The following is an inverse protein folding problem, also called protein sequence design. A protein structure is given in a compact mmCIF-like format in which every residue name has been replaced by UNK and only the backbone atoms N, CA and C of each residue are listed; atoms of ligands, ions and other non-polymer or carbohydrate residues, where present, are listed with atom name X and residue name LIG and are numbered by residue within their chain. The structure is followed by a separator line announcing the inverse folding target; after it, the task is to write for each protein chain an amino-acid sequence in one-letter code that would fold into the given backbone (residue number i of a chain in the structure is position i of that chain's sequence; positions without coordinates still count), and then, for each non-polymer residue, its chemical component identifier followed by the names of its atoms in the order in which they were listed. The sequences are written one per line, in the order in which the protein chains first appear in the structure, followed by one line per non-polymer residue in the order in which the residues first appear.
data_IF_637311745977
#
_entry.id   IF_637311745977
#
_cell.length_a   1.000
_cell.length_b   1.000
_cell.length_c   1.000
_cell.angle_alpha   90.00
_cell.angle_beta   90.00
_cell.angle_gamma   90.00
#
_symmetry.space_group_name_H-M   'P 1'
#
loop_
_entity.id
_entity.type
_entity.pdbx_description
1 polymer ?
#
# COMPACT_ATOMS: atom_id res chain seq x y z
N UNK A 1 -19.90 -56.84 -10.67
CA UNK A 1 -19.38 -56.23 -11.80
C UNK A 1 -19.23 -54.39 -10.88
N UNK A 2 -18.36 -54.52 -10.43
CA UNK A 2 -18.10 -53.22 -9.40
C UNK A 2 -17.49 -52.60 -10.66
N UNK A 3 -17.33 -50.91 -11.11
CA UNK A 3 -16.62 -49.96 -12.27
C UNK A 3 -16.78 -48.91 -10.81
N UNK A 4 -15.51 -48.97 -10.41
CA UNK A 4 -14.68 -48.39 -9.56
C UNK A 4 -14.31 -46.88 -10.59
N UNK A 5 -15.27 -45.62 -10.10
CA UNK A 5 -15.16 -44.53 -10.43
C UNK A 5 -13.55 -44.36 -10.19
N UNK A 6 -12.47 -43.77 -11.33
CA UNK A 6 -11.07 -43.18 -10.52
C UNK A 6 -11.78 -41.78 -10.49
N UNK A 7 -11.67 -40.93 -9.10
CA UNK A 7 -11.72 -39.41 -9.12
C UNK A 7 -10.24 -39.35 -9.47
N UNK A 8 -9.61 -39.14 -9.85
CA UNK A 8 -8.28 -38.27 -9.97
C UNK A 8 -8.50 -37.15 -10.77
N UNK A 9 -8.27 -36.30 -9.25
CA UNK A 9 -8.31 -35.09 -9.28
C UNK A 9 -6.76 -34.41 -9.68
N UNK A 10 -7.19 -33.71 -10.68
CA UNK A 10 -5.47 -32.76 -11.83
C UNK A 10 -4.96 -32.44 -10.26
N UNK A 11 -4.20 -32.91 -9.39
CA UNK A 11 -3.29 -32.29 -8.89
C UNK A 11 -2.13 -31.33 -10.25
N UNK A 12 -2.81 -30.32 -10.37
CA UNK A 12 -1.74 -29.62 -10.64
C UNK A 12 -0.54 -29.03 -10.40
N UNK A 13 0.51 -29.99 -10.20
CA UNK A 13 1.44 -29.18 -9.44
C UNK A 13 2.21 -27.68 -10.10
N UNK A 14 1.69 -26.75 -8.96
CA UNK A 14 2.63 -25.53 -9.06
C UNK A 14 4.40 -25.53 -9.21
N UNK A 15 4.71 -26.89 -9.42
CA UNK A 15 6.54 -26.80 -10.02
C UNK A 15 7.00 -26.30 -10.75
N UNK A 16 7.41 -25.13 -10.85
CA UNK A 16 8.22 -24.38 -12.03
C UNK A 16 7.34 -22.88 -12.29
N UNK A 17 6.61 -22.92 -11.09
CA UNK A 17 6.21 -21.74 -11.00
C UNK A 17 6.43 -20.71 -10.42
N UNK A 18 6.88 -19.47 -11.07
CA UNK A 18 7.41 -18.52 -10.10
C UNK A 18 6.05 -17.75 -9.42
N UNK A 19 5.48 -16.92 -7.80
CA UNK A 19 4.78 -16.21 -7.95
C UNK A 19 5.79 -14.57 -7.88
N UNK A 20 5.27 -13.83 -8.51
CA UNK A 20 5.68 -12.38 -7.96
C UNK A 20 4.44 -11.71 -6.99
N UNK A 21 4.42 -10.71 -6.65
CA UNK A 21 4.22 -10.80 -5.05
C UNK A 21 4.75 -9.34 -4.50
N UNK A 22 3.79 -8.11 -4.02
CA UNK A 22 3.53 -6.78 -3.17
C UNK A 22 4.19 -7.08 -2.24
N UNK A 23 4.24 -6.26 -1.58
CA UNK A 23 3.73 -5.99 -0.13
C UNK A 23 2.66 -6.19 0.84
N UNK A 24 2.52 -6.73 2.39
CA UNK A 24 1.44 -6.84 2.54
C UNK A 24 0.17 -6.02 2.63
N UNK A 25 0.68 -4.59 2.53
CA UNK A 25 -0.36 -3.26 2.74
C UNK A 25 -0.59 -3.33 1.58
N UNK A 26 -0.40 -3.50 0.12
CA UNK A 26 -1.35 -4.24 -0.89
C UNK A 26 -1.87 -3.01 -1.89
N UNK A 27 -1.15 -1.67 -1.49
CA UNK A 27 -1.15 -0.61 -2.31
C UNK A 27 -1.53 -0.77 -3.47
N UNK A 28 -1.45 0.34 -4.53
CA UNK A 28 -1.40 0.31 -5.60
C UNK A 28 -0.13 0.06 -6.28
N UNK A 29 0.79 0.80 -5.44
CA UNK A 29 2.81 0.43 -6.39
C UNK A 29 3.01 -1.15 -5.99
N UNK A 30 2.74 -1.84 -4.84
CA UNK A 30 2.99 -3.46 -5.14
C UNK A 30 2.36 -4.05 -6.04
N UNK A 31 0.44 -3.58 -5.78
CA UNK A 31 -0.43 -4.36 -7.13
C UNK A 31 -0.12 -4.14 -8.59
N UNK A 32 0.50 -2.23 -8.80
CA UNK A 32 1.00 -2.59 -9.96
C UNK A 32 1.83 -3.18 -10.80
N UNK A 33 2.88 -3.32 -9.37
CA UNK A 33 4.23 -4.00 -9.63
C UNK A 33 3.91 -5.05 -9.57
N UNK A 34 3.37 -6.11 -9.30
CA UNK A 34 3.11 -7.76 -9.22
C UNK A 34 3.05 -7.56 -10.41
N UNK A 35 1.62 -7.25 -11.10
CA UNK A 35 0.92 -7.30 -12.14
C UNK A 35 1.78 -7.09 -13.84
N UNK A 36 2.60 -5.73 -12.95
CA UNK A 36 3.80 -5.34 -14.51
C UNK A 36 4.81 -6.14 -14.49
N UNK A 37 5.53 -6.95 -13.59
CA UNK A 37 6.80 -7.69 -12.96
C UNK A 37 6.14 -9.15 -13.99
N UNK A 38 5.21 -9.37 -13.50
CA UNK A 38 4.32 -11.07 -13.59
C UNK A 38 4.62 -10.98 -15.52
N UNK A 39 3.77 -9.81 -15.80
CA UNK A 39 3.79 -9.73 -17.19
C UNK A 39 4.62 -10.10 -18.00
N UNK A 40 5.80 -8.96 -17.68
CA UNK A 40 7.54 -8.88 -18.42
C UNK A 40 7.98 -10.28 -18.05
N UNK A 41 7.74 -11.23 -17.15
CA UNK A 41 8.41 -12.29 -16.86
C UNK A 41 7.47 -13.52 -17.48
N UNK A 42 6.23 -13.34 -17.71
CA UNK A 42 5.39 -14.27 -18.91
C UNK A 42 5.81 -14.41 -19.85
N UNK A 43 6.21 -13.29 -20.72
CA UNK A 43 7.04 -13.28 -21.92
C UNK A 43 8.28 -13.35 -22.12
N UNK A 44 9.10 -13.29 -21.09
CA UNK A 44 10.75 -13.66 -21.49
C UNK A 44 10.93 -14.78 -20.13
N UNK A 45 10.65 -15.15 -19.42
CA UNK A 45 11.31 -16.26 -18.45
C UNK A 45 10.00 -16.90 -17.94
N UNK A 46 9.80 -18.13 -17.99
CA UNK A 46 8.52 -18.99 -17.78
C UNK A 46 7.63 -19.15 -17.45
N UNK A 47 6.82 -20.37 -16.34
CA UNK A 47 5.34 -19.94 -15.77
C UNK A 47 5.75 -18.78 -14.71
N UNK A 48 5.05 -18.27 -14.82
CA UNK A 48 4.50 -17.18 -13.68
C UNK A 48 2.94 -16.27 -13.51
N UNK A 49 3.00 -16.33 -12.43
CA UNK A 49 2.10 -15.41 -11.68
C UNK A 49 1.63 -14.68 -10.79
N UNK A 50 1.26 -13.30 -11.22
CA UNK A 50 1.09 -11.94 -9.82
C UNK A 50 0.18 -12.67 -9.03
N UNK A 51 0.49 -12.75 -7.43
CA UNK A 51 -0.16 -12.85 -6.41
C UNK A 51 -0.75 -11.17 -5.59
N UNK A 52 -1.73 -11.37 -5.79
CA UNK A 52 -2.23 -10.05 -4.48
C UNK A 52 -2.59 -10.73 -3.37
N UNK A 53 -1.70 -10.26 -3.04
CA UNK A 53 -1.36 -9.90 -1.37
C UNK A 53 -2.62 -10.00 -0.35
N UNK A 54 -3.79 -9.16 -0.47
CA UNK A 54 -4.74 -8.46 0.15
C UNK A 54 -6.24 -9.43 -0.16
N UNK A 55 -6.60 -9.47 0.62
CA UNK A 55 -7.48 -10.13 1.15
C UNK A 55 -8.55 -9.35 0.11
N UNK A 56 -10.01 -10.23 -0.33
CA UNK A 56 -11.11 -9.49 -0.70
C UNK A 56 -11.93 -8.72 -0.40
N UNK A 57 -12.36 -9.25 1.07
CA UNK A 57 -12.94 -8.33 2.24
C UNK A 57 -12.49 -6.78 2.26
N UNK A 58 -10.66 -6.49 2.09
CA UNK A 58 -9.89 -5.43 2.15
C UNK A 58 -9.89 -4.30 1.51
N UNK A 59 -10.40 -5.28 0.15
CA UNK A 59 -9.94 -4.82 -0.98
C UNK A 59 -10.74 -2.98 -1.39
N UNK A 60 -11.92 -3.40 -0.93
CA UNK A 60 -12.46 -2.35 -0.66
C UNK A 60 -12.63 -1.40 0.06
N UNK A 61 -11.68 -0.95 0.69
CA UNK A 61 -10.37 -0.25 1.83
C UNK A 61 -9.89 0.57 0.34
N UNK A 62 -9.09 -0.28 -0.16
CA UNK A 62 -7.99 0.62 -1.82
C UNK A 62 -9.14 1.09 -2.48
N UNK A 63 -10.15 2.19 -2.88
CA UNK A 63 -10.92 3.04 -3.58
C UNK A 63 -9.97 3.15 -4.94
N UNK A 64 -9.01 3.80 -4.95
CA UNK A 64 -7.87 4.01 -5.76
C UNK A 64 -7.31 2.46 -6.54
N UNK A 65 -7.17 1.36 -5.79
CA UNK A 65 -6.54 0.45 -6.84
C UNK A 65 -7.80 -0.31 -7.64
N UNK A 66 -9.06 -0.04 -7.09
CA UNK A 66 -10.44 -0.50 -7.98
C UNK A 66 -10.16 0.65 -9.07
N UNK A 67 -9.82 1.39 -8.89
CA UNK A 67 -10.25 2.75 -9.92
C UNK A 67 -9.20 2.70 -10.78
N UNK A 68 -7.86 2.20 -10.55
CA UNK A 68 -6.56 2.04 -10.92
C UNK A 68 -6.99 1.21 -12.15
N UNK A 69 -7.31 -0.28 -11.45
CA UNK A 69 -7.65 -1.33 -12.13
C UNK A 69 -9.10 -1.26 -13.23
N UNK A 70 -9.95 -0.47 -12.76
CA UNK A 70 -10.98 -0.02 -13.71
C UNK A 70 -10.58 0.62 -14.98
N UNK A 71 -9.44 1.58 -14.64
CA UNK A 71 -8.79 2.73 -15.76
C UNK A 71 -7.90 1.46 -17.33
N UNK A 72 -7.13 0.37 -16.25
CA UNK A 72 -6.43 -0.60 -17.05
C UNK A 72 -7.68 -1.49 -17.59
N UNK A 73 -9.33 -1.66 -17.35
CA UNK A 73 -9.92 -2.62 -18.17
C UNK A 73 -10.17 -3.80 -17.10
N UNK A 74 -9.85 -3.65 -15.91
CA UNK A 74 -9.80 -4.78 -15.35
C UNK A 74 -11.32 -4.30 -14.03
N UNK A 75 -12.30 -4.85 -14.26
CA UNK A 75 -13.65 -4.29 -13.69
C UNK A 75 -14.25 -5.51 -12.83
N UNK A 76 -13.91 -6.69 -12.50
CA UNK A 76 -13.98 -8.27 -11.75
C UNK A 76 -12.73 -8.83 -11.47
N UNK A 77 -11.63 -7.67 -10.39
CA UNK A 77 -10.54 -8.39 -10.02
C UNK A 77 -10.51 -9.32 -9.68
N UNK A 78 -11.66 -9.85 -8.62
CA UNK A 78 -11.78 -11.24 -8.19
C UNK A 78 -12.29 -12.53 -8.62
N UNK A 79 -12.52 -11.81 -9.80
CA UNK A 79 -12.39 -13.08 -10.95
C UNK A 79 -11.48 -13.32 -12.00
N UNK A 80 -10.69 -11.88 -11.95
CA UNK A 80 -9.37 -11.74 -13.20
C UNK A 80 -8.18 -12.00 -12.51
N UNK A 81 -7.83 -11.84 -11.13
CA UNK A 81 -6.71 -11.71 -10.60
C UNK A 81 -6.78 -12.94 -8.99
N UNK A 82 -4.98 -13.39 -9.00
CA UNK A 82 -5.35 -14.51 -8.31
C UNK A 82 -4.46 -14.25 -6.78
N UNK A 83 -6.22 -14.01 -6.08
CA UNK A 83 -5.52 -14.04 -4.63
C UNK A 83 -5.79 -15.35 -3.50
N UNK A 84 -5.68 -16.12 -4.10
CA UNK A 84 -5.80 -17.67 -2.95
C UNK A 84 -4.71 -17.40 -1.81
N UNK A 85 -5.33 -18.17 -0.59
CA UNK A 85 -4.29 -18.58 0.40
C UNK A 85 -3.49 -19.78 0.64
N UNK A 86 -4.18 -20.99 -0.37
CA UNK A 86 -3.37 -21.63 -0.47
C UNK A 86 -2.53 -21.73 -1.56
N UNK A 87 -1.01 -21.22 -1.13
CA UNK A 87 -0.12 -20.62 -2.51
C UNK A 87 0.69 -22.01 -1.97
N UNK A 88 1.13 -22.95 -3.17
CA UNK A 88 1.45 -24.09 -2.90
C UNK A 88 2.95 -23.80 -4.07
N UNK A 89 3.69 -22.93 -3.35
CA UNK A 89 4.93 -22.42 -4.86
C UNK A 89 6.06 -22.76 -3.92
N UNK A 90 7.61 -22.78 -4.98
CA UNK A 90 8.41 -22.73 -3.92
C UNK A 90 9.20 -21.36 -4.30
N UNK A 91 9.13 -20.57 -5.85
CA UNK A 91 9.60 -19.39 -6.22
C UNK A 91 9.17 -18.20 -6.06
N UNK A 92 9.92 -17.12 -5.76
CA UNK A 92 8.78 -16.17 -5.40
C UNK A 92 9.86 -14.98 -6.00
N UNK A 93 9.02 -13.85 -6.60
CA UNK A 93 9.54 -12.72 -6.88
C UNK A 93 9.15 -11.35 -5.95
N UNK A 94 10.25 -10.73 -5.27
CA UNK A 94 9.49 -9.67 -4.55
C UNK A 94 9.73 -8.38 -5.17
N UNK A 95 8.28 -7.57 -5.40
CA UNK A 95 8.04 -6.35 -5.77
C UNK A 95 7.78 -5.09 -4.39
N UNK A 96 8.29 -4.03 -4.64
CA UNK A 96 7.66 -3.12 -3.60
C UNK A 96 7.94 -3.60 -1.75
N UNK A 97 9.15 -4.79 -1.51
CA UNK A 97 9.75 -5.10 -0.52
C UNK A 97 10.91 -6.02 -1.00
N UNK A 98 11.61 -6.35 -0.20
CA UNK A 98 12.93 -7.13 -0.63
C UNK A 98 12.63 -8.26 1.03
N UNK A 99 11.99 -8.46 1.62
CA UNK A 99 12.13 -9.85 2.55
C UNK A 99 10.87 -10.22 2.50
N UNK A 100 10.92 -11.43 2.24
CA UNK A 100 9.69 -12.37 2.12
C UNK A 100 9.27 -13.42 3.32
N UNK A 101 8.05 -12.66 3.54
CA UNK A 101 7.45 -12.72 4.62
C UNK A 101 7.71 -14.43 5.06
N UNK A 102 7.95 -14.78 6.57
CA UNK A 102 7.96 -15.82 7.14
C UNK A 102 6.63 -16.97 6.67
N UNK A 103 5.72 -16.07 6.54
CA UNK A 103 4.60 -17.48 6.29
C UNK A 103 4.11 -18.28 5.09
N UNK A 104 5.25 -17.49 3.95
CA UNK A 104 5.55 -18.14 2.98
C UNK A 104 7.18 -19.13 2.56
N UNK A 105 7.45 -18.64 4.36
CA UNK A 105 8.99 -18.94 3.93
C UNK A 105 8.71 -20.81 4.27
N UNK A 106 9.67 -21.54 3.64
CA UNK A 106 9.87 -22.77 3.75
C UNK A 106 11.50 -23.25 3.46
N UNK A 107 11.87 -24.93 3.55
CA UNK A 107 13.30 -25.15 3.54
C UNK A 107 13.70 -24.87 1.53
N UNK A 108 12.10 -25.20 0.95
CA UNK A 108 12.65 -25.05 -0.58
C UNK A 108 12.01 -23.63 -1.32
N UNK A 109 11.68 -22.37 -0.28
CA UNK A 109 11.13 -21.18 -0.71
C UNK A 109 12.59 -20.78 -1.09
N UNK A 110 12.28 -20.35 -2.71
CA UNK A 110 13.73 -19.26 -3.07
C UNK A 110 13.06 -18.01 -3.40
N UNK A 111 13.44 -17.01 -3.23
CA UNK A 111 13.25 -15.75 -3.98
C UNK A 111 14.52 -15.89 -5.12
N UNK A 112 13.81 -15.41 -6.32
CA UNK A 112 14.32 -15.24 -7.52
C UNK A 112 14.50 -14.04 -8.71
N UNK A 113 13.38 -12.95 -7.76
CA UNK A 113 14.04 -11.71 -8.19
C UNK A 113 13.58 -10.49 -6.95
N UNK A 114 13.94 -9.38 -7.00
CA UNK A 114 13.68 -8.45 -5.92
C UNK A 114 13.87 -7.13 -7.29
N UNK A 115 12.81 -6.09 -6.95
CA UNK A 115 12.64 -5.02 -7.42
C UNK A 115 11.91 -4.17 -6.12
N UNK A 116 12.82 -3.40 -5.76
CA UNK A 116 12.16 -2.74 -4.91
C UNK A 116 13.41 -1.00 -4.51
N UNK A 117 12.32 0.03 -3.82
CA UNK A 117 13.11 1.38 -3.30
C UNK A 117 13.13 1.19 -2.16
N UNK A 118 12.46 0.56 -0.96
CA UNK A 118 12.52 0.33 0.40
C UNK A 118 14.20 0.57 1.02
N UNK A 119 14.40 0.67 2.26
CA UNK A 119 15.90 0.33 2.50
C UNK A 119 15.82 -1.62 2.52
N UNK A 120 17.49 -1.64 2.14
CA UNK A 120 17.91 -2.75 1.26
C UNK A 120 18.64 -3.42 2.87
N UNK A 121 17.39 -4.80 2.89
CA UNK A 121 17.16 -5.34 4.13
C UNK A 121 18.95 -6.65 3.94
N UNK A 122 19.15 -6.81 2.50
CA UNK A 122 20.21 -7.09 2.73
C UNK A 122 20.52 -8.88 2.07
N UNK A 123 19.45 -9.08 2.05
CA UNK A 123 18.78 -10.70 1.75
C UNK A 123 18.77 -10.92 -0.06
N UNK A 124 19.13 -12.55 0.05
CA UNK A 124 18.76 -12.92 -1.67
C UNK A 124 19.97 -12.67 -2.49
N UNK A 125 21.36 -12.01 -2.14
CA UNK A 125 21.93 -11.60 -3.15
C UNK A 125 22.84 -12.62 -4.26
N UNK A 126 22.66 -13.69 -3.79
CA UNK A 126 23.19 -14.68 -5.01
C UNK A 126 22.02 -15.72 -5.42
N UNK A 127 20.99 -15.25 -4.96
CA UNK A 127 19.61 -15.98 -5.88
C UNK A 127 18.91 -15.01 -6.58
N UNK A 128 18.84 -14.24 -6.48
CA UNK A 128 18.26 -13.05 -7.35
C UNK A 128 18.89 -12.58 -8.67
N UNK A 129 17.90 -12.81 -9.26
CA UNK A 129 18.33 -12.07 -10.97
C UNK A 129 17.18 -11.40 -11.77
N UNK A 130 16.88 -10.12 -11.66
CA UNK A 130 17.21 -8.77 -10.97
C UNK A 130 17.25 -9.13 -9.73
N UNK A 131 18.43 -8.07 -9.12
CA UNK A 131 18.29 -7.59 -7.79
C UNK A 131 18.31 -6.10 -7.71
N UNK A 132 17.19 -5.68 -7.83
CA UNK A 132 17.55 -4.04 -7.89
C UNK A 132 16.72 -3.41 -6.48
N UNK A 133 17.26 -2.60 -5.92
CA UNK A 133 16.98 -2.04 -4.54
C UNK A 133 17.71 -0.30 -4.48
N UNK A 134 16.84 0.06 -4.94
CA UNK A 134 17.44 2.02 -5.49
C UNK A 134 16.58 2.71 -5.02
N UNK A 135 16.86 4.07 -4.76
CA UNK A 135 16.09 5.09 -4.56
C UNK A 135 14.96 5.33 -5.56
N UNK A 136 13.43 5.28 -5.78
CA UNK A 136 12.86 5.65 -6.00
C UNK A 136 11.42 6.64 -5.65
N UNK A 137 10.66 7.32 -6.28
CA UNK A 137 9.17 7.69 -5.58
C UNK A 137 8.40 6.39 -5.60
N UNK A 138 8.51 5.21 -6.58
CA UNK A 138 7.30 4.48 -6.60
C UNK A 138 8.24 3.03 -7.48
N UNK A 139 8.17 2.11 -6.48
CA UNK A 139 8.19 0.65 -7.39
C UNK A 139 7.73 0.38 -8.72
N UNK A 140 6.95 0.58 -9.14
CA UNK A 140 6.30 0.96 -10.28
C UNK A 140 7.16 1.51 -11.57
N UNK A 141 8.17 2.67 -11.05
CA UNK A 141 9.13 3.67 -12.20
C UNK A 141 10.63 2.28 -11.93
N UNK A 142 10.43 1.60 -11.18
CA UNK A 142 11.86 0.39 -11.00
C UNK A 142 11.44 -1.16 -11.84
N UNK A 143 10.21 -1.08 -11.88
CA UNK A 143 9.34 -1.92 -12.88
C UNK A 143 9.58 -1.22 -14.41
N UNK A 144 9.34 -0.33 -14.73
CA UNK A 144 8.93 0.56 -15.82
C UNK A 144 10.58 0.39 -16.36
N UNK A 145 11.33 0.42 -15.45
CA UNK A 145 13.10 0.51 -16.44
C UNK A 145 13.08 -0.76 -16.50
N UNK A 146 12.79 -2.10 -15.88
CA UNK A 146 12.95 -3.00 -16.45
C UNK A 146 12.27 -3.62 -18.30
N UNK A 147 11.35 -2.50 -18.20
CA UNK A 147 10.90 -2.86 -19.80
C UNK A 147 11.46 -2.07 -20.78
N UNK A 148 12.36 -0.94 -20.10
CA UNK A 148 13.39 0.05 -21.15
C UNK A 148 14.31 -0.90 -21.31
N UNK A 149 14.49 -1.82 -20.68
CA UNK A 149 16.03 -3.00 -20.76
C UNK A 149 15.56 -4.39 -21.40
N UNK A 150 14.15 -4.24 -21.89
CA UNK A 150 13.96 -5.42 -22.50
C UNK A 150 13.06 -4.84 -24.21
N UNK A 151 14.33 -4.51 -25.36
CA UNK A 151 14.16 -3.91 -26.29
C UNK A 151 12.80 -4.26 -27.52
N UNK A 152 12.63 -5.58 -27.07
CA UNK A 152 11.74 -6.50 -28.04
C UNK A 152 10.31 -6.64 -27.46
N UNK A 153 10.05 -6.12 -25.99
CA UNK A 153 9.08 -6.31 -25.28
C UNK A 153 8.01 -5.27 -25.24
N UNK A 154 7.15 -5.52 -26.43
CA UNK A 154 6.24 -3.91 -26.05
C UNK A 154 5.30 -4.57 -24.72
N UNK A 155 5.36 -3.42 -23.44
CA UNK A 155 3.92 -3.23 -22.39
C UNK A 155 3.02 -2.94 -22.81
N UNK A 156 1.80 -3.53 -22.70
CA UNK A 156 0.38 -3.15 -22.90
C UNK A 156 0.32 -2.04 -22.47
N UNK A 157 -1.47 -1.38 -22.94
CA UNK A 157 -1.36 -0.04 -22.85
C UNK A 157 -2.46 -0.31 -21.53
N UNK A 158 -2.97 -1.30 -21.29
CA UNK A 158 -3.42 -1.54 -19.67
C UNK A 158 -2.17 -1.38 -18.61
N UNK A 159 -1.35 -2.33 -18.65
CA UNK A 159 -0.45 -2.54 -17.86
C UNK A 159 0.31 -1.27 -17.50
N UNK A 160 0.48 -0.13 -19.05
CA UNK A 160 1.06 1.36 -18.95
C UNK A 160 0.53 2.20 -17.99
N UNK A 161 -0.89 2.00 -17.79
CA UNK A 161 -1.87 3.12 -17.43
C UNK A 161 -1.81 2.79 -15.94
N UNK A 162 -1.78 1.11 -15.13
CA UNK A 162 -1.75 1.06 -13.67
C UNK A 162 -0.22 1.10 -13.69
N UNK A 163 0.77 1.18 -14.11
CA UNK A 163 1.84 0.96 -13.96
C UNK A 163 2.29 2.76 -13.14
N UNK A 164 1.54 3.82 -14.47
CA UNK A 164 1.73 5.13 -14.34
C UNK A 164 0.47 5.84 -13.20
N UNK A 165 -0.73 5.28 -13.59
CA UNK A 165 -1.14 5.68 -11.83
C UNK A 165 -0.77 5.07 -10.56
N UNK A 166 0.10 4.36 -10.26
CA UNK A 166 1.36 3.99 -8.97
C UNK A 166 1.93 5.08 -9.03
N UNK A 167 2.72 4.98 -9.95
CA UNK A 167 3.52 6.46 -9.97
C UNK A 167 3.07 7.88 -9.92
N UNK A 168 2.12 7.85 -10.21
CA UNK A 168 1.55 9.53 -10.13
C UNK A 168 1.11 9.77 -8.51
N UNK A 169 0.14 7.87 -7.97
CA UNK A 169 -0.05 8.25 -6.43
C UNK A 169 1.19 8.21 -5.96
N UNK A 170 1.77 7.72 -6.14
CA UNK A 170 3.41 7.37 -4.73
C UNK A 170 4.10 8.53 -4.70
N UNK A 171 4.04 9.59 -6.19
CA UNK A 171 4.78 10.77 -6.28
C UNK A 171 4.21 12.13 -6.39
N UNK A 172 2.76 11.90 -6.05
CA UNK A 172 2.03 12.87 -5.71
C UNK A 172 1.72 14.04 -7.39
N UNK A 173 1.64 13.28 -8.32
CA UNK A 173 1.32 13.69 -9.38
C UNK A 173 2.98 14.42 -9.88
N UNK A 174 4.14 13.65 -10.29
CA UNK A 174 5.35 14.05 -10.11
C UNK A 174 5.49 15.98 -10.02
N UNK A 175 5.14 16.43 -9.15
CA UNK A 175 5.07 17.55 -8.81
C UNK A 175 6.58 18.49 -9.01
N UNK A 176 7.00 19.39 -9.14
CA UNK A 176 8.42 19.99 -9.45
C UNK A 176 8.56 20.29 -7.60
N UNK A 177 10.02 20.14 -7.03
CA UNK A 177 9.72 20.05 -5.70
C UNK A 177 9.18 18.69 -4.91
N UNK A 178 8.29 18.20 -5.31
CA UNK A 178 7.81 17.31 -4.83
C UNK A 178 8.84 16.06 -4.67
N UNK A 179 8.34 14.64 -4.16
CA UNK A 179 8.84 13.36 -3.40
C UNK A 179 9.52 12.66 -5.04
N UNK A 180 8.75 12.88 -6.16
CA UNK A 180 9.41 12.09 -7.52
C UNK A 180 11.21 12.77 -8.02
N UNK A 181 11.35 11.65 -8.40
CA UNK A 181 12.99 11.08 -8.20
C UNK A 181 13.23 11.52 -10.25
N UNK A 182 14.27 11.48 -10.84
CA UNK A 182 14.42 11.52 -12.01
C UNK A 182 13.97 10.09 -13.06
N UNK A 183 14.45 8.97 -11.85
CA UNK A 183 13.64 8.10 -12.60
C UNK A 183 12.15 7.81 -12.33
N UNK A 184 11.42 8.35 -11.36
CA UNK A 184 9.96 8.35 -11.92
C UNK A 184 9.63 9.15 -13.15
N UNK A 185 10.18 10.23 -13.01
CA UNK A 185 9.91 11.42 -14.51
C UNK A 185 10.34 10.34 -15.60
N UNK A 186 11.49 9.60 -15.68
CA UNK A 186 11.68 8.96 -17.42
C UNK A 186 10.39 7.66 -17.14
N UNK A 187 10.37 6.72 -16.29
CA UNK A 187 9.43 5.88 -16.47
C UNK A 187 8.03 6.44 -16.72
N UNK A 188 7.32 7.82 -16.34
CA UNK A 188 6.74 8.62 -16.25
C UNK A 188 6.22 8.94 -17.68
N UNK A 189 7.63 9.58 -18.72
CA UNK A 189 7.28 9.76 -20.30
C UNK A 189 7.25 8.51 -21.13
N UNK A 190 8.18 6.93 -20.29
CA UNK A 190 8.24 6.19 -21.06
C UNK A 190 6.68 5.50 -21.25
N UNK A 191 5.67 5.95 -20.18
CA UNK A 191 4.59 4.75 -19.95
C UNK A 191 3.57 5.67 -20.62
N UNK A 192 3.54 6.81 -20.57
CA UNK A 192 2.08 7.68 -20.91
C UNK A 192 1.98 7.34 -22.32
N UNK A 193 3.28 7.43 -23.38
CA UNK A 193 2.46 7.16 -24.71
C UNK A 193 1.85 5.63 -25.01
N UNK A 194 1.88 5.01 -23.97
CA UNK A 194 1.97 3.27 -24.13
C UNK A 194 0.57 3.59 -23.36
N UNK A 195 0.23 4.04 -22.77
CA UNK A 195 -1.08 4.22 -21.80
C UNK A 195 -2.47 4.56 -22.36
N UNK A 196 -3.36 4.49 -21.53
CA UNK A 196 -5.25 4.45 -22.32
C UNK A 196 -5.61 5.92 -22.02
N UNK A 197 -4.90 6.34 -20.89
CA UNK A 197 -4.80 7.96 -20.49
C UNK A 197 -4.30 9.11 -21.90
N UNK A 198 -3.21 8.56 -22.69
CA UNK A 198 -3.15 9.41 -23.66
C UNK A 198 -3.85 9.34 -24.61
N UNK A 199 -4.92 8.56 -25.35
CA UNK A 199 -5.67 7.81 -25.68
C UNK A 199 -7.00 9.44 -25.35
N UNK A 200 -7.06 9.24 -24.40
CA UNK A 200 -8.46 10.14 -23.46
C UNK A 200 -8.19 11.50 -23.62
N UNK A 201 -7.06 12.36 -23.58
CA UNK A 201 -6.73 13.79 -23.86
C UNK A 201 -6.60 14.00 -25.10
N UNK A 202 -6.68 12.70 -26.53
CA UNK A 202 -6.79 13.53 -28.21
C UNK A 202 -8.53 13.40 -27.96
N UNK A 203 -9.15 13.32 -27.36
CA UNK A 203 -10.48 13.48 -27.62
C UNK A 203 -11.10 15.00 -27.48
N UNK A 204 -11.41 15.86 -28.38
CA UNK A 204 -11.95 17.05 -28.24
C UNK A 204 -12.48 18.05 -27.31
N UNK A 205 -13.56 16.77 -26.67
CA UNK A 205 -14.41 17.04 -24.70
C UNK A 205 -13.95 16.90 -23.95
N UNK A 206 -12.56 16.52 -23.84
CA UNK A 206 -11.91 16.47 -22.45
C UNK A 206 -10.57 16.77 -22.49
N UNK A 207 -10.40 17.97 -21.93
CA UNK A 207 -8.87 18.58 -21.76
C UNK A 207 -8.89 18.72 -20.38
N UNK A 208 -8.11 17.75 -20.16
CA UNK A 208 -7.76 17.58 -18.42
C UNK A 208 -6.45 18.52 -18.07
N UNK A 209 -7.12 19.76 -17.32
CA UNK A 209 -6.33 20.68 -17.19
C UNK A 209 -5.09 20.56 -16.34
N UNK A 210 -3.93 20.73 -16.51
CA UNK A 210 -2.83 20.54 -15.91
C UNK A 210 -2.51 20.43 -14.98
N UNK A 211 -3.66 20.84 -14.04
CA UNK A 211 -3.72 21.16 -12.55
C UNK A 211 -4.91 20.27 -11.65
N UNK A 212 -5.11 19.81 -12.53
CA UNK A 212 -6.43 18.61 -11.83
C UNK A 212 -5.68 17.26 -11.51
N UNK A 213 -5.52 16.55 -10.26
CA UNK A 213 -5.14 15.84 -9.52
C UNK A 213 -5.64 14.49 -10.43
N UNK A 214 -4.93 13.47 -11.32
CA UNK A 214 -5.59 12.43 -12.04
C UNK A 214 -6.57 11.27 -10.90
N UNK A 215 -7.10 11.14 -11.80
CA UNK A 215 -8.65 10.53 -11.20
C UNK A 215 -8.45 9.66 -10.05
N UNK A 216 -7.52 8.63 -9.94
CA UNK A 216 -6.68 8.01 -8.71
C UNK A 216 -6.62 8.45 -7.70
N UNK A 217 -6.23 9.92 -7.46
CA UNK A 217 -5.26 10.10 -6.52
C UNK A 217 -6.72 10.80 -6.00
N UNK A 218 -7.40 10.99 -6.45
CA UNK A 218 -8.99 12.16 -5.90
C UNK A 218 -9.55 11.06 -4.80
N UNK A 219 -9.24 9.68 -5.28
CA UNK A 219 -10.35 8.40 -4.99
C UNK A 219 -8.98 7.99 -3.39
N UNK A 220 -7.86 8.46 -3.62
CA UNK A 220 -7.20 7.78 -2.34
C UNK A 220 -7.30 8.48 -1.44
N UNK A 221 -7.80 10.01 -1.47
CA UNK A 221 -7.86 10.83 -0.48
C UNK A 221 -9.18 10.47 0.50
N UNK A 222 -10.21 10.04 -0.55
CA UNK A 222 -11.52 9.82 -0.07
C UNK A 222 -11.79 9.10 0.70
N UNK A 223 -11.75 8.81 2.46
CA UNK A 223 -11.97 8.57 3.05
C UNK A 223 -12.62 8.58 4.19
N UNK A 224 -13.90 9.53 3.91
CA UNK A 224 -14.95 9.67 5.13
C UNK A 224 -15.84 9.04 5.14
N UNK A 225 -15.73 7.90 4.64
CA UNK A 225 -16.87 6.57 4.67
C UNK A 225 -16.12 5.38 5.14
N UNK A 226 -14.67 5.65 5.85
CA UNK A 226 -14.06 4.82 6.51
C UNK A 226 -13.95 4.57 7.96
N UNK A 227 -14.33 3.59 8.54
CA UNK A 227 -14.30 3.48 10.13
C UNK A 227 -12.43 3.77 10.60
N UNK A 228 -12.65 3.99 11.66
CA UNK A 228 -11.21 4.42 12.52
C UNK A 228 -10.23 3.06 12.64
N UNK A 229 -11.25 1.93 12.10
CA UNK A 229 -10.57 0.21 12.26
C UNK A 229 -10.11 0.09 10.54
N UNK A 230 -10.90 0.46 9.53
CA UNK A 230 -10.51 0.39 8.00
C UNK A 230 -9.28 1.84 7.77
N UNK A 231 -9.36 2.31 8.23
CA UNK A 231 -8.10 3.44 7.87
C UNK A 231 -6.95 2.55 8.62
N UNK A 232 -6.79 2.11 9.92
CA UNK A 232 -5.44 1.27 10.10
C UNK A 232 -4.88 0.41 9.88
N UNK A 233 -6.43 -0.19 8.88
CA UNK A 233 -5.84 -1.47 8.39
C UNK A 233 -5.60 -1.51 6.73
N UNK A 234 -6.04 -0.36 6.26
CA UNK A 234 -5.89 0.03 4.99
C UNK A 234 -4.24 -0.05 4.52
N UNK A 235 -3.44 0.69 5.36
CA UNK A 235 -2.23 0.96 4.96
C UNK A 235 -0.85 -0.04 6.42
N UNK A 236 -1.81 -0.92 6.51
CA UNK A 236 -0.80 -1.65 7.83
C UNK A 236 0.12 -2.69 6.97
N UNK A 237 1.32 -2.28 7.11
CA UNK A 237 2.43 -3.60 6.66
C UNK A 237 2.79 -4.32 7.99
N UNK A 238 2.89 -5.56 8.33
CA UNK A 238 3.52 -6.35 9.31
C UNK A 238 5.15 -6.23 8.85
N UNK A 239 5.58 -5.58 9.32
CA UNK A 239 7.27 -5.46 9.55
C UNK A 239 8.22 -6.05 10.68
N UNK A 240 8.90 -7.08 10.96
CA UNK A 240 10.04 -7.16 11.24
C UNK A 240 10.62 -5.48 11.17
N UNK A 241 10.59 -4.68 12.24
CA UNK A 241 11.16 -3.61 12.81
C UNK A 241 11.28 -2.30 12.20
N UNK A 242 11.03 -0.87 13.09
CA UNK A 242 10.76 0.70 12.85
C UNK A 242 10.45 0.93 11.80
N UNK A 243 9.67 2.07 11.53
CA UNK A 243 8.67 2.96 12.81
C UNK A 243 7.38 3.73 12.16
N UNK A 244 6.64 4.81 13.28
CA UNK A 244 6.15 6.00 12.90
C UNK A 244 4.60 6.43 14.08
N UNK A 245 4.03 7.05 13.58
CA UNK A 245 2.95 8.34 14.71
C UNK A 245 1.68 8.21 14.17
N UNK A 246 0.70 8.59 15.10
CA UNK A 246 -1.02 7.94 14.77
C UNK A 246 -2.06 9.02 14.95
N UNK A 247 -3.09 9.42 14.06
CA UNK A 247 -4.10 10.66 14.15
C UNK A 247 -5.13 9.82 14.31
N UNK A 248 -6.52 9.90 15.01
CA UNK A 248 -7.16 9.03 15.50
C UNK A 248 -8.99 9.85 15.35
N UNK A 249 -9.80 8.81 14.85
CA UNK A 249 -11.27 9.63 14.13
C UNK A 249 -11.80 9.10 16.18
N UNK A 250 -12.92 10.28 16.43
CA UNK A 250 -13.62 9.97 17.33
C UNK A 250 -14.69 9.03 17.72
N UNK A 251 -14.79 7.68 18.02
CA UNK A 251 -15.88 6.76 18.82
C UNK A 251 -15.58 7.33 20.65
N UNK A 252 -16.15 8.09 21.19
CA UNK A 252 -15.59 8.21 22.68
C UNK A 252 -14.95 6.92 23.06
N UNK A 253 -16.53 6.33 23.22
CA UNK A 253 -15.52 5.06 23.94
C UNK A 253 -14.44 3.98 23.48
N UNK A 254 -13.95 4.11 21.99
CA UNK A 254 -13.11 3.28 21.57
C UNK A 254 -11.90 4.42 21.83
N UNK A 255 -12.02 5.63 21.78
CA UNK A 255 -10.53 6.50 22.32
C UNK A 255 -10.38 6.32 23.40
N UNK A 256 -11.38 6.47 24.48
CA UNK A 256 -10.52 6.23 25.93
C UNK A 256 -10.51 4.73 25.95
N UNK A 257 -10.53 3.40 25.35
CA UNK A 257 -10.26 2.08 25.77
C UNK A 257 -8.77 2.27 25.08
N UNK A 258 -8.95 3.02 23.80
CA UNK A 258 -7.37 3.12 23.17
C UNK A 258 -6.41 3.51 24.18
N UNK A 259 -6.60 4.67 24.73
CA UNK A 259 -5.78 5.37 25.59
C UNK A 259 -5.54 4.76 26.83
N UNK A 260 -6.56 4.12 27.11
CA UNK A 260 -5.71 3.44 29.10
C UNK A 260 -5.24 2.28 28.26
N UNK A 261 -5.01 1.36 26.99
CA UNK A 261 -4.43 0.73 26.72
C UNK A 261 -2.91 1.21 26.13
N UNK A 262 -2.76 2.10 25.70
CA UNK A 262 -1.40 2.76 25.04
C UNK A 262 -1.05 3.24 26.32
N UNK A 263 -1.75 3.94 27.53
CA UNK A 263 -1.02 4.46 28.56
C UNK A 263 -0.90 3.61 29.39
N UNK A 264 -1.18 1.98 29.74
CA UNK A 264 -0.98 0.95 30.49
C UNK A 264 0.08 0.12 30.01
N UNK A 265 0.62 0.46 28.97
CA UNK A 265 1.63 -0.17 28.17
C UNK A 265 3.24 -0.08 28.88
N UNK A 266 3.34 -1.18 29.44
CA UNK A 266 5.20 -1.02 29.93
C UNK A 266 5.93 -1.00 29.33
N UNK A 267 6.20 -1.07 27.77
CA UNK A 267 6.52 -0.73 27.13
C UNK A 267 7.23 0.72 26.42
N UNK A 268 5.72 1.33 26.32
CA UNK A 268 5.85 2.46 25.36
C UNK A 268 6.18 3.27 26.78
N UNK A 269 6.08 3.43 27.82
CA UNK A 269 6.47 4.37 29.17
C UNK A 269 5.76 5.89 28.78
N UNK A 270 4.58 5.64 28.43
CA UNK A 270 4.15 7.18 27.92
C UNK A 270 4.36 8.30 29.07
N UNK A 271 4.50 9.55 29.40
CA UNK A 271 3.77 10.56 29.92
C UNK A 271 3.57 11.57 29.24
N UNK A 272 2.02 11.88 30.43
CA UNK A 272 0.81 12.74 29.38
C UNK A 272 1.67 14.17 28.99
N UNK A 273 1.92 15.03 27.92
CA UNK A 273 2.16 16.62 28.10
C UNK A 273 0.90 17.33 27.76
N UNK A 274 0.72 18.23 28.83
CA UNK A 274 0.19 19.34 28.83
C UNK A 274 0.46 19.78 27.42
N UNK A 275 -0.82 20.67 26.92
CA UNK A 275 -0.96 20.85 25.32
C UNK A 275 -1.43 22.24 25.33
N UNK A 276 -1.51 23.00 26.71
CA UNK A 276 -1.88 24.42 26.69
C UNK A 276 -1.16 25.50 25.81
N UNK A 277 0.59 25.11 25.88
CA UNK A 277 1.33 25.17 25.03
C UNK A 277 1.45 25.71 23.86
N UNK A 278 0.69 24.80 23.67
CA UNK A 278 0.81 24.91 21.74
C UNK A 278 -0.22 25.19 20.83
N UNK A 279 -1.45 25.83 21.37
CA UNK A 279 -2.51 26.93 21.42
C UNK A 279 -3.39 26.02 19.98
N UNK A 280 -3.24 24.82 20.32
CA UNK A 280 -4.81 24.29 20.11
C UNK A 280 -5.73 24.14 21.31
N UNK A 281 -6.78 24.80 21.69
CA UNK A 281 -8.11 24.89 21.96
C UNK A 281 -8.74 23.41 22.47
N UNK A 282 -8.02 22.99 23.74
CA UNK A 282 -8.75 21.47 24.30
C UNK A 282 -9.79 22.16 25.16
N UNK A 283 -10.88 21.81 24.36
CA UNK A 283 -12.90 21.96 25.50
C UNK A 283 -12.32 21.34 26.47
N UNK A 284 -11.83 22.09 27.56
CA UNK A 284 -12.50 22.04 29.25
C UNK A 284 -13.42 22.62 29.53
N UNK A 285 -14.53 21.79 29.70
CA UNK A 285 -15.38 21.98 30.84
C UNK A 285 -14.73 23.08 31.61
N UNK A 286 -14.89 24.08 31.56
CA UNK A 286 -14.36 25.37 33.18
C UNK A 286 -16.26 26.14 33.67
N UNK A 287 -15.83 25.55 34.87
CA UNK A 287 -17.48 25.74 35.69
C UNK A 287 -17.15 27.74 36.18
N UNK A 288 -16.76 28.25 34.81
CA UNK A 288 -16.37 29.76 35.64
C UNK A 288 -17.48 31.00 34.38
N UNK A 289 -18.21 31.69 35.76
CA UNK A 289 -19.25 32.18 34.47
C UNK A 289 -18.85 33.31 34.12
N UNK A 290 -17.63 33.97 33.33
CA UNK A 290 -17.48 34.82 32.43
C UNK A 290 -16.14 34.87 31.83
N UNK A 291 -16.81 34.15 30.77
CA UNK A 291 -15.80 34.18 29.47
C UNK A 291 -16.49 34.07 28.09
N UNK A 292 -16.31 35.73 27.51
CA UNK A 292 -17.15 36.15 26.32
C UNK A 292 -16.53 35.34 25.22
N UNK A 293 -17.50 34.54 24.44
CA UNK A 293 -17.81 33.71 23.13
C UNK A 293 -17.30 34.93 21.92
N UNK A 294 -15.94 33.96 21.77
CA UNK A 294 -15.19 34.41 20.48
C UNK A 294 -15.10 33.19 19.54
N UNK A 295 -16.42 33.50 18.86
CA UNK A 295 -15.89 32.62 16.95
C UNK A 295 -15.01 33.04 16.37
N UNK A 296 -14.32 32.21 16.64
CA UNK A 296 -13.31 32.61 15.09
C UNK A 296 -13.39 31.00 13.83
N UNK A 297 -14.90 31.49 13.04
CA UNK A 297 -14.94 30.99 12.14
C UNK A 297 -13.32 30.51 11.29
N UNK A 298 -12.89 29.42 11.18
CA UNK A 298 -11.77 28.61 10.24
C UNK A 298 -11.51 27.74 11.31
N UNK A 299 -12.09 26.42 11.57
CA UNK A 299 -11.76 25.21 11.90
C UNK A 299 -11.76 24.34 10.89
N UNK A 300 -10.23 23.86 10.41
CA UNK A 300 -10.12 23.32 9.13
C UNK A 300 -10.18 21.84 9.23
N UNK A 301 -11.04 21.16 10.84
CA UNK A 301 -11.60 19.90 10.74
C UNK A 301 -13.29 20.04 11.00
N UNK A 302 -13.57 19.76 10.75
CA UNK A 302 -15.43 19.79 11.13
C UNK A 302 -15.30 18.57 12.10
N UNK A 303 -16.62 18.80 12.82
CA UNK A 303 -16.47 18.28 14.26
C UNK A 303 -15.95 17.04 15.04
N UNK A 304 -15.77 17.11 16.22
CA UNK A 304 -15.14 16.78 16.91
C UNK A 304 -14.53 15.59 16.85
N UNK A 305 -12.95 16.30 16.85
CA UNK A 305 -11.73 14.77 17.12
C UNK A 305 -11.23 15.44 18.79
N UNK A 306 -10.89 14.09 19.35
CA UNK A 306 -10.07 14.36 20.60
C UNK A 306 -8.54 14.00 20.03
N UNK A 307 -7.95 14.68 20.60
CA UNK A 307 -6.31 14.71 20.52
C UNK A 307 -5.72 14.74 21.70
N UNK A 308 -4.80 13.59 22.00
CA UNK A 308 -4.16 13.57 23.43
C UNK A 308 -2.70 13.60 22.97
N UNK A 309 -1.92 14.11 23.40
CA UNK A 309 -0.19 13.79 22.96
C UNK A 309 0.38 13.77 24.24
N UNK A 310 1.75 13.08 23.56
CA UNK A 310 2.25 11.87 25.21
C UNK A 310 3.61 12.31 24.91
N UNK A 311 4.55 12.76 25.70
CA UNK A 311 5.97 12.35 25.97
C UNK A 311 6.17 11.16 25.99
N UNK A 312 6.97 10.13 24.73
CA UNK A 312 7.10 9.02 24.44
C UNK A 312 8.58 8.88 25.35
N UNK A 313 8.12 8.09 26.59
CA UNK A 313 9.78 8.13 27.48
C UNK A 313 10.65 7.16 27.12
N UNK A 314 10.84 5.70 26.01
CA UNK A 314 11.19 5.50 25.59
C UNK A 314 11.51 5.71 24.36
N UNK A 315 12.35 6.51 23.51
CA UNK A 315 12.12 7.21 22.08
C UNK A 315 12.63 5.91 21.61
N UNK A 316 13.09 4.69 21.80
CA UNK A 316 13.17 3.82 20.88
C UNK A 316 11.76 3.26 20.51
N UNK A 317 10.84 3.52 21.02
CA UNK A 317 9.18 3.04 20.67
C UNK A 317 9.03 3.35 19.31
N UNK A 318 8.41 3.22 18.50
CA UNK A 318 7.76 3.48 17.19
C UNK A 318 6.44 3.08 16.90
N UNK A 319 5.92 3.38 15.62
CA UNK A 319 4.62 2.85 15.27
C UNK A 319 4.48 1.50 15.27
N UNK A 320 5.68 0.32 15.03
CA UNK A 320 5.27 -0.61 15.03
C UNK A 320 5.61 -1.58 16.27
N UNK A 321 5.57 -0.52 17.91
CA UNK A 321 5.41 -0.82 18.97
C UNK A 321 3.95 -0.89 19.41
N UNK A 322 3.50 0.09 18.80
CA UNK A 322 2.50 0.87 18.75
C UNK A 322 1.06 -0.39 17.97
N UNK A 323 1.29 -0.51 17.08
CA UNK A 323 0.11 -1.16 15.94
C UNK A 323 -0.23 -2.31 16.64
N UNK A 324 0.51 -3.38 16.93
CA UNK A 324 0.48 -4.64 17.38
C UNK A 324 -0.52 -4.55 19.21
N UNK A 325 -0.23 -3.42 19.85
CA UNK A 325 -1.06 -3.31 20.99
C UNK A 325 -2.28 -2.07 20.59
N UNK A 326 -2.49 -1.57 19.49
CA UNK A 326 -3.83 -1.07 18.48
C UNK A 326 -4.36 -2.42 17.99
N UNK A 327 -4.07 -3.41 17.31
CA UNK A 327 -4.38 -4.36 17.25
C UNK A 327 -5.64 -5.34 18.22
N UNK A 328 -4.39 -5.50 19.30
CA UNK A 328 -4.80 -6.53 20.42
C UNK A 328 -6.36 -5.62 20.96
N UNK A 329 -5.52 -4.59 21.05
CA UNK A 329 -6.78 -3.47 21.88
C UNK A 329 -8.30 -3.42 21.32
N UNK A 330 -8.25 -3.56 19.68
CA UNK A 330 -9.11 -3.56 18.62
C UNK A 330 -9.81 -4.80 18.22
N UNK A 331 -8.62 -5.62 18.43
CA UNK A 331 -9.57 -6.86 18.13
C UNK A 331 -10.26 -7.76 19.54
N UNK A 332 -10.71 -6.77 20.57
CA UNK A 332 -10.90 -7.48 22.16
C UNK A 332 -9.71 -8.22 22.70
N UNK A 333 -9.63 -8.46 24.32
CA UNK A 333 -10.90 -8.69 24.71
C UNK A 333 -12.35 -9.59 24.36
#
# INVERSE_FOLDING_TARGET
MSSGADGSGRSDNAEGWTVVMGNEAGDLDSLASALGYAWLRSNTSGKVIAYITTPEDDFVLRAENLHALGLAGINYPFEELYCSSDLRVSQFALVDHNDLHTRYASPTARVVAVIDYHEDEGQYKDTTDPRIVEPAGSCSSLVARVYQLSPNLFIPAELSTLLLSAILIDTQGLKEGGKALDIDREAAAFLIPQSLLDTMNKSPHHQINNHQLPPPFQKKLSVSHLSTRDLLWRDYKEEGKAGATLDIKADEGIAEKLWQGLESSEELKLKRLDFSKFGANATEESEDEDAEEVTTDEARFGESYVTKAYKQGNASATRKQTAPILRRLMEGL
#
